data_IF_399070752084
#
_entry.id   IF_399070752084
#
_cell.length_a   1.000
_cell.length_b   1.000
_cell.length_c   1.000
_cell.angle_alpha   90.00
_cell.angle_beta   90.00
_cell.angle_gamma   90.00
#
_symmetry.space_group_name_H-M   'P 1'
#
loop_
_entity.id
_entity.type
_entity.pdbx_description
1 polymer ?
#
# COMPACT_ATOMS: atom_id res chain seq x y z
N UNK A 1 1.12 31.31 26.62
CA UNK A 1 0.67 30.52 27.59
C UNK A 1 1.21 28.88 27.40
N UNK A 2 1.83 28.43 28.35
CA UNK A 2 2.61 26.60 27.73
C UNK A 2 1.72 26.16 28.33
N UNK A 3 0.79 25.25 27.87
CA UNK A 3 -0.09 24.15 28.55
C UNK A 3 0.70 23.13 28.83
N UNK A 4 0.44 22.27 30.41
CA UNK A 4 1.76 21.28 30.17
C UNK A 4 0.90 20.08 29.95
N UNK A 5 1.68 19.34 29.19
CA UNK A 5 1.49 18.02 28.57
C UNK A 5 0.05 16.76 29.40
N UNK A 6 0.12 17.20 30.81
CA UNK A 6 -1.31 16.11 31.46
C UNK A 6 -2.44 17.21 31.18
N UNK A 7 -2.51 18.21 30.72
CA UNK A 7 -3.63 19.27 30.15
C UNK A 7 -4.40 18.62 29.15
N UNK A 8 -3.76 18.11 28.05
CA UNK A 8 -3.70 18.11 26.70
C UNK A 8 -4.53 16.61 26.39
N UNK A 9 -4.06 15.61 27.24
CA UNK A 9 -4.96 14.43 28.04
C UNK A 9 -5.77 14.23 28.36
N UNK A 10 -6.74 15.55 28.87
CA UNK A 10 -7.98 15.43 29.36
C UNK A 10 -9.29 16.23 29.23
N UNK A 11 -8.94 16.56 27.34
CA UNK A 11 -10.13 17.35 27.25
C UNK A 11 -11.16 15.80 26.41
N UNK A 12 -12.43 16.65 26.65
CA UNK A 12 -13.39 15.81 26.87
C UNK A 12 -13.63 15.62 25.39
N UNK A 13 -12.80 14.34 25.00
CA UNK A 13 -13.35 13.76 23.38
C UNK A 13 -14.81 13.62 23.22
N UNK A 14 -15.57 14.29 22.47
CA UNK A 14 -17.17 14.18 22.13
C UNK A 14 -16.92 13.40 20.41
N UNK A 15 -17.50 12.46 20.96
CA UNK A 15 -17.84 11.55 19.00
C UNK A 15 -19.04 12.06 18.81
N UNK A 16 -19.08 12.84 17.89
CA UNK A 16 -20.43 13.08 17.26
C UNK A 16 -20.08 12.30 15.91
N UNK A 17 -20.76 11.21 15.25
CA UNK A 17 -20.85 10.42 13.94
C UNK A 17 -19.10 10.73 13.20
N UNK A 18 -18.31 9.53 13.96
CA UNK A 18 -17.22 9.65 13.31
C UNK A 18 -15.80 10.46 12.94
N UNK A 19 -16.59 11.67 13.53
CA UNK A 19 -15.47 12.96 13.18
C UNK A 19 -14.90 12.95 14.92
N UNK A 20 -13.83 13.32 15.06
CA UNK A 20 -13.12 13.68 16.07
C UNK A 20 -12.09 15.13 15.81
N UNK A 21 -12.90 15.83 16.76
CA UNK A 21 -12.45 17.20 16.65
C UNK A 21 -11.46 17.38 17.99
N UNK A 22 -10.44 17.81 17.42
CA UNK A 22 -8.95 18.24 18.06
C UNK A 22 -8.99 19.98 18.26
N UNK A 23 -8.98 20.98 18.93
CA UNK A 23 -8.80 22.10 18.90
C UNK A 23 -7.11 22.82 18.86
N UNK A 24 -6.28 22.66 18.02
CA UNK A 24 -4.93 23.03 18.07
C UNK A 24 -5.19 24.99 17.79
N UNK A 25 -4.82 25.52 19.10
CA UNK A 25 -4.38 27.00 19.32
C UNK A 25 -5.95 28.04 18.67
N UNK A 26 -7.44 27.02 19.22
CA UNK A 26 -8.09 27.76 19.17
C UNK A 26 -8.92 27.48 17.55
N UNK A 27 -8.95 27.03 17.04
CA UNK A 27 -9.16 26.36 15.41
C UNK A 27 -9.71 25.14 15.38
N UNK A 28 -10.91 24.70 15.64
CA UNK A 28 -11.19 23.13 14.94
C UNK A 28 -10.84 22.69 13.86
N UNK A 29 -10.34 21.66 13.91
CA UNK A 29 -9.37 21.01 13.14
C UNK A 29 -10.33 19.55 12.85
N UNK A 30 -11.13 19.72 11.61
CA UNK A 30 -12.00 18.43 11.36
C UNK A 30 -11.21 17.50 10.77
N UNK A 31 -10.83 16.25 11.84
CA UNK A 31 -9.96 14.88 11.40
C UNK A 31 -11.24 14.17 11.08
N UNK A 32 -11.26 14.27 9.70
CA UNK A 32 -12.58 12.99 8.85
C UNK A 32 -12.09 12.09 8.64
N UNK A 33 -12.77 10.49 9.93
CA UNK A 33 -12.25 9.53 9.64
C UNK A 33 -12.45 9.14 7.80
N UNK A 34 -11.04 9.01 7.51
CA UNK A 34 -11.11 8.43 5.87
C UNK A 34 -12.14 7.20 6.01
N UNK A 35 -12.57 7.02 5.30
CA UNK A 35 -13.43 5.73 4.93
C UNK A 35 -12.80 4.71 4.02
N UNK A 36 -12.42 3.69 4.80
CA UNK A 36 -11.41 2.67 4.54
C UNK A 36 -12.55 1.52 3.27
N UNK A 37 -13.37 2.89 2.90
CA UNK A 37 -13.92 1.69 1.50
C UNK A 37 -13.09 2.18 0.57
N UNK A 38 -12.98 0.49 -0.11
CA UNK A 38 -12.31 0.59 -1.92
C UNK A 38 -13.63 1.26 -2.60
N UNK A 39 -12.92 1.67 -3.03
CA UNK A 39 -14.26 3.01 -4.07
C UNK A 39 -13.85 2.09 -5.66
N UNK A 40 -12.60 1.56 -5.45
CA UNK A 40 -12.46 0.89 -6.98
C UNK A 40 -13.10 -0.44 -7.37
N UNK A 41 -13.49 -0.22 -8.63
CA UNK A 41 -14.17 -1.78 -8.53
C UNK A 41 -12.60 -3.00 -8.66
N UNK A 42 -12.78 -4.07 -8.02
CA UNK A 42 -12.25 -5.29 -7.47
C UNK A 42 -12.41 -6.22 -8.78
N UNK A 43 -10.86 -6.72 -9.26
CA UNK A 43 -10.44 -7.49 -10.77
C UNK A 43 -10.73 -9.17 -10.14
N UNK A 44 -9.53 -9.10 -8.81
CA UNK A 44 -9.29 -10.41 -8.35
C UNK A 44 -10.12 -10.80 -6.93
N UNK A 45 -9.74 -9.90 -6.38
CA UNK A 45 -10.71 -10.19 -4.70
C UNK A 45 -11.91 -9.98 -4.79
N UNK A 46 -12.21 -11.05 -3.74
CA UNK A 46 -13.98 -10.59 -2.91
C UNK A 46 -13.62 -9.15 -2.32
N UNK A 47 -14.68 -8.32 -2.06
CA UNK A 47 -14.99 -7.75 -1.15
C UNK A 47 -14.29 -8.09 0.48
N UNK A 48 -14.51 -9.08 0.64
CA UNK A 48 -14.18 -9.60 1.90
C UNK A 48 -12.65 -10.12 1.87
N UNK A 49 -12.62 -10.61 0.83
CA UNK A 49 -10.85 -10.71 0.61
C UNK A 49 -9.97 -9.46 0.79
N UNK A 50 -10.50 -8.45 0.22
CA UNK A 50 -10.06 -7.52 0.11
C UNK A 50 -9.61 -6.32 0.95
N UNK A 51 -10.63 -6.53 1.65
CA UNK A 51 -11.03 -6.13 3.59
C UNK A 51 -9.77 -6.89 4.28
N UNK A 52 -9.52 -8.04 4.21
CA UNK A 52 -8.53 -8.56 5.05
C UNK A 52 -7.21 -8.36 4.71
N UNK A 53 -6.74 -8.12 3.08
CA UNK A 53 -5.26 -8.24 2.70
C UNK A 53 -5.27 -6.22 2.66
N UNK A 54 -5.87 -5.70 2.67
CA UNK A 54 -5.77 -4.29 2.83
C UNK A 54 -5.23 -3.74 4.50
N UNK A 55 -6.29 -4.58 5.34
CA UNK A 55 -5.75 -4.33 6.93
C UNK A 55 -4.44 -5.05 7.43
N UNK A 56 -4.18 -6.14 6.28
CA UNK A 56 -2.79 -7.13 6.54
C UNK A 56 -1.96 -5.95 5.93
N UNK A 57 -1.76 -5.14 4.80
CA UNK A 57 -0.77 -4.61 3.85
C UNK A 57 -0.65 -3.10 5.31
N UNK A 58 -1.88 -2.73 5.81
CA UNK A 58 -1.32 -1.82 6.69
C UNK A 58 -0.77 -1.61 8.24
N UNK A 59 -0.92 -3.51 8.54
CA UNK A 59 -0.55 -3.35 9.76
C UNK A 59 1.47 -3.80 9.52
N UNK A 60 2.18 -3.84 7.77
CA UNK A 60 2.95 -3.65 7.25
C UNK A 60 3.40 -2.64 6.91
N UNK A 61 2.34 -1.43 6.55
CA UNK A 61 2.64 -0.38 5.97
C UNK A 61 2.18 0.60 6.77
N UNK A 62 2.31 0.81 7.72
CA UNK A 62 0.77 1.76 9.18
C UNK A 62 0.87 3.33 8.63
N UNK A 63 -0.21 4.02 8.41
CA UNK A 63 0.03 5.49 8.41
C UNK A 63 0.46 5.86 10.26
N UNK A 64 1.70 6.70 9.98
CA UNK A 64 2.15 7.09 11.14
C UNK A 64 2.43 8.27 10.87
N UNK A 65 2.92 8.75 12.04
CA UNK A 65 3.36 10.49 12.41
C UNK A 65 4.55 10.51 10.91
N UNK A 66 5.17 9.53 10.60
CA UNK A 66 6.13 10.12 9.07
C UNK A 66 5.29 10.39 8.01
N UNK A 67 4.06 9.65 7.97
CA UNK A 67 3.27 9.60 6.52
C UNK A 67 1.84 8.38 6.59
N UNK A 68 1.58 9.04 5.25
CA UNK A 68 0.48 7.80 4.66
C UNK A 68 1.27 6.70 4.77
N UNK A 69 -0.29 5.86 4.93
CA UNK A 69 0.05 4.46 4.67
C UNK A 69 -0.51 3.52 3.97
N UNK A 70 -0.16 2.04 3.71
CA UNK A 70 -0.84 1.12 2.79
C UNK A 70 -2.18 1.52 2.32
N UNK A 71 -2.94 1.87 3.07
CA UNK A 71 -4.14 2.25 2.83
C UNK A 71 -4.87 3.35 2.30
N UNK A 72 -3.65 3.94 2.10
CA UNK A 72 -3.90 5.84 1.76
C UNK A 72 -3.56 5.76 0.37
N UNK A 73 -2.20 4.37 0.53
CA UNK A 73 -1.68 4.22 -1.00
C UNK A 73 -2.49 3.66 -1.71
N UNK A 74 -3.66 3.14 -1.74
CA UNK A 74 -4.34 1.91 -2.64
C UNK A 74 -3.51 0.45 -2.67
N UNK A 75 -3.08 0.32 -1.65
CA UNK A 75 -1.87 -0.95 -1.96
C UNK A 75 -2.68 -2.40 -2.49
N UNK A 76 -4.01 -2.36 -1.92
CA UNK A 76 -5.36 -3.32 -2.11
C UNK A 76 -5.17 -3.57 -3.19
N UNK A 77 -5.07 -2.62 -4.51
CA UNK A 77 -5.64 -2.11 -5.62
C UNK A 77 -4.39 -2.42 -6.42
N UNK A 78 -3.22 -1.88 -5.91
CA UNK A 78 -2.16 -2.76 -6.85
C UNK A 78 -2.02 -4.08 -7.01
N UNK A 79 -2.01 -4.65 -5.74
CA UNK A 79 -2.19 -6.49 -5.23
C UNK A 79 -3.59 -7.04 -6.29
N UNK A 80 -4.41 -6.37 -6.26
CA UNK A 80 -6.15 -7.11 -7.13
C UNK A 80 -5.20 -7.08 -8.37
N UNK A 81 -4.96 -5.45 -9.21
CA UNK A 81 -4.33 -5.54 -10.72
C UNK A 81 -3.25 -6.73 -10.45
N UNK A 82 -2.18 -6.64 -9.75
CA UNK A 82 -1.02 -7.98 -10.33
C UNK A 82 -2.01 -9.53 -9.75
N UNK A 83 -2.86 -9.65 -9.33
CA UNK A 83 -3.08 -10.86 -9.37
C UNK A 83 -4.48 -11.03 -10.36
N UNK A 84 -4.65 -9.97 -10.88
CA UNK A 84 -5.59 -10.38 -12.25
C UNK A 84 -4.80 -10.86 -13.34
N UNK A 85 -4.00 -10.08 -13.50
CA UNK A 85 -2.71 -9.96 -14.85
C UNK A 85 -2.64 -11.18 -14.64
N UNK A 86 -1.79 -11.62 -15.87
CA UNK A 86 -1.01 -12.68 -16.32
C UNK A 86 0.40 -12.96 -15.02
N UNK A 87 0.84 -12.21 -14.02
CA UNK A 87 1.55 -12.53 -12.79
C UNK A 87 0.67 -13.63 -11.77
N UNK A 88 -0.40 -13.12 -11.83
CA UNK A 88 -1.37 -14.01 -10.73
C UNK A 88 -1.48 -15.49 -10.84
N UNK A 89 -1.74 -15.92 -12.73
CA UNK A 89 -1.99 -16.75 -12.93
C UNK A 89 -0.62 -17.69 -13.07
N UNK A 90 0.67 -16.92 -12.61
CA UNK A 90 2.00 -17.79 -13.71
C UNK A 90 2.28 -17.97 -14.77
N UNK A 91 1.48 -17.24 -16.00
CA UNK A 91 1.56 -17.58 -17.09
C UNK A 91 2.82 -17.64 -17.91
N UNK A 92 4.11 -16.52 -17.34
CA UNK A 92 5.03 -16.47 -18.03
C UNK A 92 5.91 -17.57 -16.90
N UNK A 93 5.91 -18.04 -16.13
CA UNK A 93 6.65 -19.11 -14.88
C UNK A 93 7.54 -19.29 -15.81
N UNK A 94 8.92 -19.46 -15.34
CA UNK A 94 9.97 -20.59 -15.91
C UNK A 94 9.67 -21.89 -15.49
N UNK A 95 9.81 -22.37 -14.50
CA UNK A 95 9.40 -23.07 -13.60
C UNK A 95 8.42 -23.87 -13.56
N UNK A 96 8.55 -25.32 -14.42
CA UNK A 96 7.21 -26.63 -14.68
C UNK A 96 7.45 -27.68 -13.70
N UNK A 97 6.63 -28.14 -14.09
CA UNK A 97 6.31 -30.17 -13.24
C UNK A 97 7.55 -30.69 -13.88
N UNK A 98 8.35 -31.33 -13.27
CA UNK A 98 8.08 -32.01 -11.67
C UNK A 98 8.71 -30.92 -11.53
N UNK A 99 7.96 -30.17 -10.29
CA UNK A 99 8.41 -29.23 -8.88
C UNK A 99 9.25 -30.17 -7.92
N UNK A 100 10.68 -29.81 -7.97
CA UNK A 100 11.51 -30.21 -6.74
C UNK A 100 12.23 -29.05 -5.89
N UNK A 101 12.15 -29.56 -4.69
CA UNK A 101 12.81 -28.31 -3.50
C UNK A 101 14.32 -27.95 -4.52
N UNK A 102 14.61 -26.81 -3.67
CA UNK A 102 15.41 -26.35 -4.03
C UNK A 102 16.10 -25.25 -3.31
N UNK A 103 17.39 -24.34 -3.32
CA UNK A 103 18.43 -23.59 -2.88
C UNK A 103 17.33 -22.27 -2.61
N UNK A 104 17.90 -21.65 -2.01
CA UNK A 104 16.73 -20.47 -1.16
C UNK A 104 17.27 -19.37 -1.94
N UNK A 105 18.08 -19.47 -3.29
CA UNK A 105 19.00 -18.57 -4.06
C UNK A 105 17.94 -18.89 -5.56
N UNK A 106 17.44 -19.65 -5.52
CA UNK A 106 16.57 -19.72 -6.74
C UNK A 106 15.45 -19.27 -6.52
N UNK A 107 14.93 -18.76 -5.79
CA UNK A 107 13.44 -18.24 -5.10
C UNK A 107 12.27 -19.33 -4.90
N UNK A 108 11.28 -19.21 -5.14
CA UNK A 108 10.29 -19.66 -5.02
C UNK A 108 9.96 -21.14 -6.15
N UNK A 109 10.04 -22.24 -5.72
CA UNK A 109 9.91 -23.20 -6.90
C UNK A 109 8.64 -23.88 -6.45
N UNK A 110 7.73 -23.98 -5.71
CA UNK A 110 6.79 -24.29 -5.67
C UNK A 110 5.70 -24.38 -6.67
N UNK A 111 4.33 -25.36 -6.39
CA UNK A 111 3.42 -25.24 -7.35
C UNK A 111 2.67 -24.63 -7.73
N UNK A 112 2.29 -23.63 -6.55
CA UNK A 112 1.20 -22.95 -5.92
C UNK A 112 1.56 -21.47 -6.74
N UNK A 113 0.49 -21.04 -7.56
CA UNK A 113 0.40 -19.52 -8.27
C UNK A 113 0.01 -18.17 -6.86
N UNK A 114 0.31 -17.47 -7.55
CA UNK A 114 0.49 -16.04 -6.56
C UNK A 114 -1.21 -15.63 -6.18
N UNK A 115 -2.25 -16.47 -6.79
CA UNK A 115 -3.45 -16.26 -6.95
C UNK A 115 -3.94 -17.07 -5.80
N UNK A 116 -3.31 -18.73 -5.69
CA UNK A 116 -3.65 -19.68 -4.48
C UNK A 116 -3.33 -19.46 -3.29
N UNK A 117 -2.04 -18.74 -3.21
CA UNK A 117 -0.98 -18.40 -2.35
C UNK A 117 -1.97 -17.31 -1.72
N UNK A 118 -2.21 -16.07 -2.34
CA UNK A 118 -3.33 -15.22 -1.63
C UNK A 118 -4.73 -15.53 -1.12
N UNK A 119 -5.47 -16.97 -2.30
CA UNK A 119 -6.74 -17.01 -1.67
C UNK A 119 -6.16 -17.81 -0.52
N UNK A 120 -5.56 -18.80 -0.45
CA UNK A 120 -5.09 -19.40 1.42
C UNK A 120 -4.84 -18.62 2.08
N UNK A 121 -3.85 -17.24 1.77
CA UNK A 121 -3.32 -16.41 2.90
C UNK A 121 -4.76 -15.63 3.25
N UNK A 122 -5.55 -15.61 2.89
CA UNK A 122 -6.90 -14.83 2.77
C UNK A 122 -7.51 -15.57 3.58
N UNK A 123 -7.87 -16.69 3.75
CA UNK A 123 -8.48 -17.67 4.63
C UNK A 123 -7.56 -17.83 5.42
N UNK A 124 -6.75 -17.97 5.55
CA UNK A 124 -6.36 -18.44 6.68
C UNK A 124 -6.28 -16.62 8.08
N UNK A 125 -6.07 -15.70 7.46
CA UNK A 125 -6.65 -14.35 8.34
C UNK A 125 -8.04 -14.05 8.24
N UNK A 126 -8.81 -15.38 8.13
CA UNK A 126 -10.27 -14.85 8.42
C UNK A 126 -10.51 -14.24 9.37
N UNK A 127 -11.55 -12.72 9.47
CA UNK A 127 -11.97 -12.23 10.32
C UNK A 127 -10.65 -10.85 10.13
N UNK A 128 -9.41 -10.90 9.95
CA UNK A 128 -8.49 -10.38 10.63
C UNK A 128 -8.58 -8.49 10.66
N UNK A 129 -9.44 -7.95 9.57
CA UNK A 129 -9.62 -6.85 10.06
C UNK A 129 -10.86 -6.62 10.66
N UNK A 130 -11.26 -7.38 11.71
CA UNK A 130 -12.09 -6.81 13.08
C UNK A 130 -11.00 -6.52 14.16
N UNK A 131 -10.13 -7.30 13.96
CA UNK A 131 -9.47 -7.89 15.28
C UNK A 131 -8.54 -6.10 15.45
N UNK A 132 -8.59 -6.12 16.94
CA UNK A 132 -7.43 -5.28 17.78
C UNK A 132 -6.05 -4.94 17.32
N UNK A 133 -5.49 -4.21 16.86
CA UNK A 133 -3.91 -3.84 16.04
C UNK A 133 -2.98 -4.67 16.68
N UNK A 134 -2.95 -5.13 18.17
CA UNK A 134 -2.24 -5.77 18.76
C UNK A 134 -2.24 -7.26 18.30
N UNK A 135 -3.44 -7.69 18.27
CA UNK A 135 -3.82 -9.21 17.85
C UNK A 135 -3.57 -9.17 16.04
N UNK A 136 -3.62 -8.49 15.37
CA UNK A 136 -3.68 -8.48 13.75
C UNK A 136 -1.90 -8.55 13.74
N UNK A 137 -0.93 -7.94 14.71
CA UNK A 137 0.54 -7.95 14.79
C UNK A 137 0.93 -9.18 14.94
N UNK A 138 0.23 -9.57 16.17
CA UNK A 138 0.44 -11.25 16.44
C UNK A 138 -0.23 -12.74 15.17
N UNK A 139 -1.11 -12.04 14.48
CA UNK A 139 -1.27 -13.41 13.24
C UNK A 139 -0.48 -12.75 12.23
N UNK A 140 0.26 -11.79 11.65
CA UNK A 140 0.82 -11.61 11.21
C UNK A 140 2.26 -12.38 11.51
N UNK A 141 3.05 -12.44 12.76
CA UNK A 141 4.13 -12.87 12.84
C UNK A 141 3.98 -14.29 12.86
N UNK A 142 2.95 -15.28 13.63
CA UNK A 142 2.82 -16.22 13.56
C UNK A 142 2.51 -16.94 12.03
N UNK A 143 2.89 -16.14 10.89
CA UNK A 143 2.77 -16.46 9.60
C UNK A 143 4.10 -15.64 8.86
N UNK A 144 5.04 -15.08 9.46
CA UNK A 144 6.03 -14.60 8.96
C UNK A 144 7.02 -14.71 8.09
N UNK A 145 7.16 -16.15 8.42
CA UNK A 145 7.63 -17.37 7.41
C UNK A 145 7.18 -18.29 6.49
N UNK A 146 5.75 -17.80 6.03
CA UNK A 146 5.21 -18.21 4.66
C UNK A 146 5.47 -17.67 3.59
N UNK A 147 5.58 -18.63 2.63
CA UNK A 147 5.24 -17.54 1.48
C UNK A 147 4.46 -16.08 0.89
N UNK A 148 2.92 -16.62 1.46
CA UNK A 148 2.03 -15.49 1.46
C UNK A 148 2.23 -14.56 1.87
N UNK A 149 3.22 -14.56 3.16
CA UNK A 149 3.60 -13.73 4.19
C UNK A 149 5.03 -12.82 3.12
N UNK A 150 5.56 -13.14 2.80
CA UNK A 150 6.74 -12.76 2.17
C UNK A 150 6.01 -12.06 0.51
N UNK A 151 4.95 -12.93 0.17
CA UNK A 151 4.57 -11.77 -1.20
C UNK A 151 3.53 -10.80 -0.92
N UNK A 152 3.00 -11.10 0.26
CA UNK A 152 2.13 -9.78 0.62
C UNK A 152 3.34 -8.60 1.36
N UNK A 153 3.91 -8.82 1.63
CA UNK A 153 5.00 -7.83 2.22
C UNK A 153 5.58 -7.46 1.18
N UNK A 154 6.63 -8.11 -0.08
CA UNK A 154 6.93 -7.42 -1.26
C UNK A 154 5.90 -6.79 -1.77
N UNK A 155 4.75 -7.03 -2.44
CA UNK A 155 3.61 -6.30 -3.06
C UNK A 155 3.50 -5.18 -1.71
N UNK A 156 3.26 -5.27 -0.69
CA UNK A 156 3.12 -3.87 -0.11
C UNK A 156 4.25 -2.77 -0.40
N UNK A 157 5.28 -3.23 -0.53
CA UNK A 157 6.31 -1.67 -0.67
C UNK A 157 6.12 -1.51 -2.09
N UNK A 158 5.90 -2.49 -3.06
CA UNK A 158 5.64 -2.09 -4.61
C UNK A 158 4.53 -1.13 -4.90
N UNK A 159 3.23 -1.96 -4.44
CA UNK A 159 2.31 -1.02 -4.02
C UNK A 159 2.06 0.37 -3.49
N UNK A 160 2.81 0.48 -2.69
CA UNK A 160 3.75 1.96 -1.85
C UNK A 160 4.46 2.71 -3.07
N UNK A 161 5.52 2.20 -3.90
CA UNK A 161 6.68 2.90 -4.23
C UNK A 161 6.50 2.88 -5.70
N UNK A 162 4.99 1.93 -6.63
CA UNK A 162 5.23 1.89 -8.23
C UNK A 162 4.51 3.02 -8.66
N UNK A 163 4.72 3.16 -9.68
CA UNK A 163 3.70 4.24 -10.61
C UNK A 163 2.51 4.17 -10.53
N UNK A 164 1.47 5.29 -10.47
CA UNK A 164 0.27 4.81 -9.85
C UNK A 164 -0.75 4.01 -10.98
N UNK A 165 -0.03 3.76 -12.24
CA UNK A 165 -0.66 3.19 -13.34
C UNK A 165 -0.83 1.76 -13.07
N UNK A 166 0.03 1.38 -12.21
CA UNK A 166 -0.05 -0.19 -11.20
C UNK A 166 -1.27 -0.63 -10.37
N UNK A 167 -1.66 1.05 -9.85
CA UNK A 167 -3.22 0.65 -9.20
C UNK A 167 -2.73 1.11 -7.72
N UNK A 168 -1.27 1.25 -7.16
CA UNK A 168 -0.75 1.95 -6.00
C UNK A 168 -0.32 2.87 -6.04
N UNK A 169 0.29 3.69 -5.01
CA UNK A 169 0.73 5.07 -4.96
C UNK A 169 0.10 6.23 -5.31
N UNK A 170 -1.25 5.73 -4.98
CA UNK A 170 -2.17 6.82 -4.69
C UNK A 170 -2.30 8.37 -4.56
N UNK A 171 -2.24 9.65 -5.62
CA UNK A 171 -1.49 10.56 -4.97
C UNK A 171 -0.36 10.71 -4.92
N UNK A 172 0.21 10.13 -5.88
CA UNK A 172 2.38 9.82 -5.08
C UNK A 172 2.58 10.11 -4.23
N UNK A 173 1.86 9.83 -2.81
CA UNK A 173 1.98 9.59 -1.30
C UNK A 173 3.55 8.93 -1.27
N UNK A 174 3.57 7.99 -1.88
CA UNK A 174 5.06 6.96 -1.83
C UNK A 174 6.28 7.83 -2.18
N UNK A 175 6.11 7.96 -3.28
CA UNK A 175 6.75 8.93 -3.56
C UNK A 175 7.31 10.34 -3.34
N UNK A 176 6.23 10.89 -2.54
CA UNK A 176 6.48 12.36 -2.02
C UNK A 176 7.41 11.64 -0.07
N UNK A 177 6.69 10.93 0.44
CA UNK A 177 7.48 10.16 1.41
C UNK A 177 9.05 9.84 1.81
N UNK A 178 9.00 9.21 0.16
CA UNK A 178 11.03 9.59 0.04
C UNK A 178 11.60 10.63 -0.50
N UNK A 179 10.67 11.53 -1.44
CA UNK A 179 11.43 12.72 -2.19
C UNK A 179 11.88 12.02 -3.33
N UNK A 180 10.92 11.16 -3.75
CA UNK A 180 11.63 10.75 -5.29
C UNK A 180 10.76 11.66 -6.86
N UNK A 181 11.03 12.35 -7.27
CA UNK A 181 10.87 13.33 -8.01
C UNK A 181 9.74 12.00 -9.55
N UNK A 182 9.55 11.27 -9.19
CA UNK A 182 9.36 10.13 -10.30
C UNK A 182 10.26 9.89 -11.70
N UNK A 183 9.89 8.92 -12.67
CA UNK A 183 10.30 8.90 -14.13
C UNK A 183 10.98 10.01 -14.52
N UNK A 184 12.31 10.07 -15.29
CA UNK A 184 12.98 11.06 -15.63
C UNK A 184 13.46 10.24 -17.01
N UNK A 185 13.68 11.16 -18.31
CA UNK A 185 14.35 10.40 -19.15
C UNK A 185 16.19 10.32 -19.20
N UNK A 186 16.79 11.83 -18.58
CA UNK A 186 17.76 11.81 -18.14
C UNK A 186 17.72 12.99 -16.77
N UNK A 187 18.96 12.47 -16.33
CA UNK A 187 19.48 13.90 -15.15
C UNK A 187 20.77 14.64 -16.10
N UNK A 188 20.94 14.72 -16.89
CA UNK A 188 22.15 15.23 -17.55
C UNK A 188 22.05 16.39 -17.01
N UNK A 189 21.00 17.31 -17.42
CA UNK A 189 20.72 18.90 -17.01
C UNK A 189 20.87 18.88 -15.46
N UNK A 190 20.51 18.23 -14.92
CA UNK A 190 19.78 18.27 -13.10
C UNK A 190 21.40 18.52 -12.67
N UNK A 191 22.35 17.16 -12.85
CA UNK A 191 23.34 16.79 -12.21
C UNK A 191 24.70 18.19 -12.43
N UNK A 192 24.40 18.81 -13.69
CA UNK A 192 25.50 20.38 -13.69
C UNK A 192 24.45 21.10 -13.27
N UNK A 193 23.36 21.29 -13.24
CA UNK A 193 22.77 22.91 -12.71
C UNK A 193 22.61 22.53 -10.73
N UNK A 194 22.94 21.26 -10.24
CA UNK A 194 22.11 21.21 -9.15
C UNK A 194 23.56 20.44 -8.35
N UNK A 195 24.64 20.59 -8.93
CA UNK A 195 25.65 19.91 -8.57
C UNK A 195 25.75 20.28 -6.57
N UNK A 196 25.65 19.47 -5.69
CA UNK A 196 25.97 20.08 -4.16
C UNK A 196 24.92 20.99 -3.46
N UNK A 197 24.15 21.09 -4.42
CA UNK A 197 22.96 21.61 -3.58
C UNK A 197 21.40 20.56 -4.18
N UNK A 198 20.56 21.14 -2.69
CA UNK A 198 19.67 20.33 -2.66
C UNK A 198 18.83 20.45 -3.82
N UNK A 199 17.97 19.12 -4.81
CA UNK A 199 16.78 19.33 -5.89
C UNK A 199 15.87 18.88 -5.54
N UNK A 200 14.82 19.59 -5.50
CA UNK A 200 13.01 19.43 -5.03
C UNK A 200 12.49 19.84 -6.13
N UNK A 201 11.79 18.38 -6.73
CA UNK A 201 10.94 18.46 -7.78
C UNK A 201 9.52 17.79 -7.16
N UNK A 202 8.65 18.39 -7.36
CA UNK A 202 7.16 17.49 -7.18
C UNK A 202 7.34 16.76 -8.13
N UNK A 203 6.75 15.41 -7.39
CA UNK A 203 6.58 14.45 -8.13
C UNK A 203 5.47 14.11 -8.98
N UNK A 204 5.81 13.64 -10.52
CA UNK A 204 5.03 13.49 -11.33
C UNK A 204 5.20 11.85 -11.90
N UNK A 205 4.15 11.04 -12.07
CA UNK A 205 3.84 9.93 -12.51
C UNK A 205 4.23 9.92 -13.85
N UNK A 206 4.23 8.80 -14.27
CA UNK A 206 4.57 8.39 -16.63
C UNK A 206 3.23 9.61 -17.16
N UNK A 207 2.52 8.96 -16.58
CA UNK A 207 0.95 9.20 -17.07
C UNK A 207 1.05 11.04 -17.13
N UNK A 208 1.38 11.39 -15.77
CA UNK A 208 1.33 13.01 -16.16
C UNK A 208 2.43 13.48 -17.20
N UNK A 209 3.66 12.87 -17.02
CA UNK A 209 4.64 13.17 -18.17
C UNK A 209 4.06 13.07 -19.28
N UNK A 210 3.65 12.18 -19.62
CA UNK A 210 2.73 11.35 -21.51
C UNK A 210 1.95 12.83 -21.73
N UNK A 211 0.63 12.67 -20.77
CA UNK A 211 0.16 14.15 -20.62
C UNK A 211 -1.21 13.12 -21.35
N UNK A 212 -1.11 11.25 -20.88
CA UNK A 212 -2.27 10.89 -21.40
C UNK A 212 -1.99 9.20 -20.36
N UNK A 213 -3.02 8.92 -20.33
CA UNK A 213 -3.14 7.68 -19.69
C UNK A 213 -2.41 6.45 -20.14
N UNK A 214 -1.18 6.04 -19.19
CA UNK A 214 -0.31 4.48 -19.58
C UNK A 214 -1.26 3.36 -20.14
N UNK A 215 -1.66 2.79 -20.53
CA UNK A 215 -2.29 1.13 -20.58
C UNK A 215 -1.92 0.94 -19.18
N UNK A 216 -3.17 0.76 -18.10
CA UNK A 216 -3.00 -0.30 -16.82
C UNK A 216 -4.18 0.53 -16.30
N UNK A 217 -4.52 1.77 -16.21
CA UNK A 217 -5.33 1.91 -15.49
C UNK A 217 -6.16 2.96 -15.79
N UNK A 218 -7.52 2.57 -16.60
CA UNK A 218 -8.61 3.27 -16.90
C UNK A 218 -9.62 3.96 -15.88
N UNK A 219 -9.84 5.05 -15.19
CA UNK A 219 -10.83 5.25 -14.17
C UNK A 219 -11.93 5.41 -14.89
N UNK A 220 -12.65 4.16 -15.09
CA UNK A 220 -14.28 4.18 -15.58
C UNK A 220 -14.62 5.93 -14.86
N UNK A 221 -14.39 6.93 -15.39
CA UNK A 221 -15.64 7.84 -15.11
C UNK A 221 -17.05 7.71 -15.27
N UNK A 222 -17.46 7.02 -14.13
CA UNK A 222 -18.93 6.71 -14.25
C UNK A 222 -19.43 8.34 -14.16
#
# INVERSE_FOLDING_TARGET
MKMKRREFLTLPVQSLGGVLLYTLAGEPIRLQAQSNEIKVPLKFFTAAEARVIQAAAERIFPSDATGPGATEAGVVIYIDRQLAGPYGSDEHRYTKAPFVDSVPEHGYQGKQTPREIYREGASQLANFADLPPAQQDQRLRAIESSQFFRLLRQHTLEGMFSDPMHGGNAGLIGWQLIGYPGPLMSYREEIDKFHGQPWVRKPQSLSQIVGRPVQGWEEEKG
#
